data_IF_145050615690
#
_entry.id   IF_145050615690
#
_cell.length_a   1.000
_cell.length_b   1.000
_cell.length_c   1.000
_cell.angle_alpha   90.00
_cell.angle_beta   90.00
_cell.angle_gamma   90.00
#
_symmetry.space_group_name_H-M   'P 1'
#
loop_
_entity.id
_entity.type
_entity.pdbx_description
1 polymer ?
#
# COMPACT_ATOMS: atom_id res chain seq x y z
N UNK A 1 1.15 -41.16 -27.97
CA UNK A 1 1.27 -40.73 -26.86
C UNK A 1 1.95 -39.32 -26.78
N UNK A 2 1.33 -38.59 -26.28
CA UNK A 2 1.53 -37.28 -26.25
C UNK A 2 2.10 -37.03 -24.70
N UNK A 3 3.17 -36.95 -24.33
CA UNK A 3 2.79 -36.81 -22.49
C UNK A 3 2.54 -35.59 -22.53
N UNK A 4 1.81 -34.61 -22.09
CA UNK A 4 1.26 -33.39 -21.84
C UNK A 4 2.43 -33.07 -20.31
N UNK A 5 3.44 -32.41 -20.47
CA UNK A 5 4.22 -31.96 -19.34
C UNK A 5 3.03 -31.42 -18.31
N UNK A 6 2.87 -32.26 -17.03
CA UNK A 6 2.41 -31.82 -16.08
C UNK A 6 2.97 -30.47 -15.06
N UNK A 7 2.75 -29.83 -15.69
CA UNK A 7 3.25 -28.52 -14.92
C UNK A 7 2.69 -28.42 -13.47
N UNK A 8 3.59 -28.80 -12.46
CA UNK A 8 3.21 -28.43 -10.92
C UNK A 8 3.73 -27.45 -10.61
N UNK A 9 2.20 -26.79 -9.93
CA UNK A 9 2.12 -25.14 -9.27
C UNK A 9 2.04 -25.28 -7.68
N UNK A 10 2.04 -24.46 -6.82
CA UNK A 10 1.87 -24.51 -5.89
C UNK A 10 0.09 -23.36 -5.81
N UNK A 11 -1.07 -24.04 -5.24
CA UNK A 11 -2.21 -23.80 -4.88
C UNK A 11 -1.98 -22.19 -4.94
N UNK A 12 -2.72 -21.17 -5.68
CA UNK A 12 -2.44 -19.77 -4.73
C UNK A 12 -3.71 -19.85 -3.87
N UNK A 13 -4.40 -20.50 -3.01
CA UNK A 13 -5.05 -20.31 -1.94
C UNK A 13 -4.47 -21.38 -0.94
N UNK A 14 -4.49 -22.26 -1.14
CA UNK A 14 -3.88 -23.37 -0.23
C UNK A 14 -2.36 -23.80 -0.13
N UNK A 15 -1.62 -22.98 -0.97
CA UNK A 15 -0.21 -23.24 -1.15
C UNK A 15 -0.11 -24.95 -0.99
N UNK A 16 -0.85 -25.88 -1.15
CA UNK A 16 -0.32 -27.47 -1.99
C UNK A 16 0.31 -27.43 -3.28
N UNK A 17 1.06 -28.23 -3.32
CA UNK A 17 1.60 -28.80 -5.13
C UNK A 17 0.38 -29.78 -5.43
N UNK A 18 -0.08 -29.10 -6.41
CA UNK A 18 -0.93 -29.54 -7.61
C UNK A 18 -0.92 -29.14 -8.82
N UNK A 19 -1.44 -30.01 -10.26
CA UNK A 19 -1.35 -29.66 -11.13
C UNK A 19 -1.66 -27.89 -12.22
N UNK A 20 -1.31 -27.49 -12.45
CA UNK A 20 -1.45 -26.18 -12.98
C UNK A 20 -2.98 -26.38 -14.42
N UNK A 21 -3.25 -27.73 -14.37
CA UNK A 21 -4.44 -28.20 -15.24
C UNK A 21 -5.57 -28.57 -14.57
N UNK A 22 -5.59 -28.37 -13.08
CA UNK A 22 -6.74 -28.97 -12.59
C UNK A 22 -7.87 -27.49 -12.69
N UNK A 23 -9.04 -28.40 -13.12
CA UNK A 23 -10.31 -27.67 -13.00
C UNK A 23 -10.36 -26.83 -11.57
N UNK A 24 -10.47 -27.45 -10.18
CA UNK A 24 -10.07 -27.20 -9.24
C UNK A 24 -9.19 -27.43 -7.99
N UNK A 25 -8.80 -26.72 -7.30
CA UNK A 25 -7.86 -27.31 -6.38
C UNK A 25 -8.70 -28.72 -5.80
N UNK A 26 -7.73 -29.72 -5.41
CA UNK A 26 -8.38 -30.83 -4.60
C UNK A 26 -8.61 -30.90 -2.91
N UNK A 27 -7.63 -29.85 -2.64
CA UNK A 27 -7.76 -29.42 -0.97
C UNK A 27 -8.03 -28.38 -0.62
N UNK A 28 -8.61 -27.05 -1.77
CA UNK A 28 -9.29 -26.15 -0.81
C UNK A 28 -10.65 -25.69 -2.09
N UNK A 29 -10.69 -25.95 -2.85
CA UNK A 29 -11.85 -26.24 -3.90
C UNK A 29 -11.98 -24.65 -5.04
N UNK A 30 -10.57 -24.36 -5.01
CA UNK A 30 -10.65 -22.98 -5.45
C UNK A 30 -10.44 -23.40 -7.09
N UNK A 31 -11.61 -22.71 -7.75
CA UNK A 31 -11.92 -22.72 -9.26
C UNK A 31 -10.14 -22.28 -10.28
N UNK A 32 -9.54 -23.12 -11.25
CA UNK A 32 -8.75 -22.99 -12.05
C UNK A 32 -7.83 -22.02 -11.68
N UNK A 33 -7.13 -22.83 -10.64
CA UNK A 33 -5.81 -22.82 -9.79
C UNK A 33 -4.98 -22.11 -10.88
N UNK A 34 -4.47 -22.66 -12.08
CA UNK A 34 -3.52 -22.27 -13.36
C UNK A 34 -4.19 -21.17 -13.93
N UNK A 35 -5.39 -20.45 -13.76
CA UNK A 35 -5.84 -19.28 -14.01
C UNK A 35 -4.67 -18.13 -14.80
N UNK A 36 -4.03 -17.56 -15.41
CA UNK A 36 -3.06 -16.23 -16.11
C UNK A 36 -3.58 -15.29 -15.18
N UNK A 37 -4.87 -14.58 -14.75
CA UNK A 37 -5.17 -13.70 -13.96
C UNK A 37 -5.14 -14.55 -11.87
N UNK A 38 -4.93 -15.22 -11.97
CA UNK A 38 -4.08 -15.87 -10.39
C UNK A 38 -2.45 -15.94 -10.29
N UNK A 39 -1.96 -15.64 -11.69
CA UNK A 39 -0.43 -15.76 -11.85
C UNK A 39 -0.29 -14.71 -11.79
N UNK A 40 0.95 -14.21 -11.10
CA UNK A 40 1.71 -13.22 -10.28
C UNK A 40 2.72 -12.81 -11.16
N UNK A 41 2.37 -11.15 -11.27
CA UNK A 41 3.66 -10.50 -12.33
C UNK A 41 4.44 -10.60 -12.25
N UNK A 42 4.89 -10.55 -10.69
CA UNK A 42 6.12 -10.48 -10.52
C UNK A 42 6.87 -11.88 -10.02
N UNK A 43 7.61 -12.41 -10.29
CA UNK A 43 8.38 -13.52 -10.27
C UNK A 43 8.91 -13.46 -8.73
N UNK A 44 9.51 -11.98 -8.09
CA UNK A 44 9.10 -12.58 -6.43
C UNK A 44 8.38 -11.36 -5.70
N UNK A 45 7.16 -11.48 -4.87
CA UNK A 45 6.77 -10.93 -4.30
C UNK A 45 7.05 -9.52 -4.12
N UNK A 46 7.90 -10.03 -3.09
CA UNK A 46 9.12 -8.67 -2.85
C UNK A 46 9.58 -7.15 -3.38
N UNK A 47 9.37 -7.69 -5.05
CA UNK A 47 9.88 -6.91 -6.15
C UNK A 47 8.87 -5.81 -5.95
N UNK A 48 7.59 -5.99 -5.82
CA UNK A 48 6.61 -5.48 -5.91
C UNK A 48 6.38 -4.38 -5.11
N UNK A 49 6.87 -4.75 -3.99
CA UNK A 49 6.66 -3.57 -2.81
C UNK A 49 7.91 -2.56 -3.13
N UNK A 50 8.99 -3.06 -3.42
CA UNK A 50 10.20 -1.99 -3.65
C UNK A 50 9.48 -1.52 -5.18
N UNK A 51 9.06 -1.65 -6.29
CA UNK A 51 8.40 -0.85 -6.95
C UNK A 51 7.78 0.60 -6.38
N UNK A 52 6.61 -0.28 -5.61
CA UNK A 52 6.08 1.10 -4.93
C UNK A 52 6.33 2.36 -4.04
N UNK A 53 7.94 1.78 -3.41
CA UNK A 53 8.60 2.41 -2.79
C UNK A 53 9.67 3.83 -3.47
N UNK A 54 10.61 2.89 -4.31
CA UNK A 54 10.99 3.52 -5.64
C UNK A 54 10.04 4.15 -6.30
N UNK A 55 8.99 4.39 -6.55
CA UNK A 55 7.71 5.31 -7.11
C UNK A 55 7.98 6.21 -6.45
N UNK A 56 7.67 6.24 -5.13
CA UNK A 56 7.12 6.92 -3.80
C UNK A 56 8.62 7.95 -3.39
N UNK A 57 10.25 7.36 -3.67
CA UNK A 57 10.65 8.05 -3.73
C UNK A 57 10.95 9.02 -4.81
N UNK A 58 11.34 8.40 -6.30
CA UNK A 58 11.43 9.28 -7.26
C UNK A 58 9.98 10.28 -7.14
N UNK A 59 8.80 10.13 -7.30
CA UNK A 59 7.84 11.65 -7.21
C UNK A 59 8.30 12.41 -6.16
N UNK A 60 8.65 11.65 -5.04
CA UNK A 60 8.99 12.78 -3.85
C UNK A 60 10.25 13.74 -4.08
N UNK A 61 11.37 12.98 -4.72
CA UNK A 61 12.65 13.87 -5.22
C UNK A 61 12.36 14.98 -6.23
N UNK A 62 11.37 14.49 -7.52
CA UNK A 62 10.80 15.19 -8.17
C UNK A 62 10.15 16.47 -7.49
N UNK A 63 9.26 16.14 -6.61
CA UNK A 63 8.65 17.63 -5.95
C UNK A 63 9.39 18.38 -4.78
N UNK A 64 10.39 17.75 -4.77
CA UNK A 64 11.37 19.11 -4.12
C UNK A 64 12.23 19.47 -5.13
N UNK A 65 12.50 18.95 -6.23
CA UNK A 65 12.94 19.73 -7.70
C UNK A 65 11.85 20.98 -8.15
N UNK A 66 10.62 20.47 -8.33
CA UNK A 66 10.17 21.37 -9.03
C UNK A 66 9.91 22.68 -7.71
N UNK A 67 10.28 22.78 -6.84
CA UNK A 67 10.18 24.04 -5.52
C UNK A 67 11.28 24.64 -5.33
N UNK A 68 11.19 25.94 -5.38
CA UNK A 68 12.35 26.74 -5.02
C UNK A 68 12.59 26.37 -3.74
N UNK A 69 13.84 25.31 -2.90
CA UNK A 69 14.25 24.99 -2.21
C UNK A 69 13.68 26.35 -0.86
N UNK A 70 12.80 25.91 -0.18
CA UNK A 70 12.40 26.73 0.97
C UNK A 70 12.53 25.85 2.04
N UNK A 71 14.30 25.80 1.80
CA UNK A 71 14.93 25.31 3.35
C UNK A 71 14.28 24.88 4.65
N UNK A 72 13.05 24.70 4.71
CA UNK A 72 12.46 24.34 6.05
C UNK A 72 13.78 24.54 7.33
N UNK A 73 13.71 25.51 7.76
CA UNK A 73 14.77 26.52 8.73
C UNK A 73 14.74 25.01 9.75
N UNK A 74 16.18 24.59 9.97
CA UNK A 74 16.50 23.65 10.90
C UNK A 74 15.92 23.61 12.05
N UNK A 75 15.17 24.65 12.84
CA UNK A 75 14.88 24.77 13.78
C UNK A 75 13.52 23.40 13.86
N UNK A 76 12.54 22.69 12.75
CA UNK A 76 11.54 22.41 12.62
C UNK A 76 11.98 20.85 11.81
N UNK A 77 12.31 19.66 12.52
CA UNK A 77 12.42 18.47 11.54
C UNK A 77 11.25 17.49 11.04
N UNK A 78 10.19 18.40 11.52
CA UNK A 78 9.22 17.66 10.54
C UNK A 78 8.34 18.89 9.19
N UNK A 79 9.70 19.93 9.12
CA UNK A 79 8.84 20.82 7.99
C UNK A 79 10.99 20.56 7.18
N UNK A 80 11.62 19.94 7.20
CA UNK A 80 12.89 19.38 6.84
C UNK A 80 12.43 18.84 5.23
N UNK A 81 13.13 19.41 4.35
CA UNK A 81 12.88 19.28 3.36
C UNK A 81 11.09 18.91 2.57
N UNK A 82 10.70 19.57 3.30
CA UNK A 82 8.70 19.67 2.90
C UNK A 82 8.82 20.56 1.15
N UNK A 83 8.27 19.69 0.21
CA UNK A 83 7.74 20.53 -0.91
C UNK A 83 6.89 21.07 -0.67
N UNK A 84 6.81 22.18 -1.84
CA UNK A 84 5.26 23.67 -1.14
C UNK A 84 4.20 22.96 -1.97
N UNK A 85 2.90 23.29 -0.74
CA UNK A 85 1.68 23.12 -1.12
C UNK A 85 1.06 23.42 -2.92
N UNK A 86 1.59 24.01 -3.34
CA UNK A 86 1.55 24.08 -5.04
C UNK A 86 1.86 23.40 -5.81
N UNK A 87 3.14 23.02 -5.04
CA UNK A 87 4.01 21.66 -6.35
C UNK A 87 2.88 20.15 -5.83
N UNK A 88 2.94 20.01 -4.85
CA UNK A 88 1.83 18.99 -4.07
C UNK A 88 0.64 18.92 -4.66
N UNK A 89 -0.01 20.11 -4.88
CA UNK A 89 -1.71 20.41 -5.70
C UNK A 89 -1.11 20.10 -7.13
N UNK A 90 -0.33 20.37 -7.64
CA UNK A 90 0.48 19.92 -9.01
C UNK A 90 0.14 18.95 -9.55
N UNK A 91 1.23 18.02 -8.04
CA UNK A 91 1.47 16.62 -8.36
C UNK A 91 0.32 15.86 -8.62
N UNK A 92 -0.73 15.99 -7.52
CA UNK A 92 -1.97 15.48 -7.48
C UNK A 92 -2.08 15.38 -6.07
N UNK A 93 -2.49 15.92 -5.31
CA UNK A 93 -2.62 16.07 -4.03
C UNK A 93 -4.03 16.06 -4.12
N UNK A 94 -4.66 15.66 -3.24
CA UNK A 94 -6.41 15.24 -2.93
C UNK A 94 -6.89 16.00 -1.84
N UNK A 95 -8.34 16.42 -1.55
CA UNK A 95 -8.61 17.69 -0.40
C UNK A 95 -10.28 18.16 -0.97
N UNK A 96 -10.86 19.12 -0.07
CA UNK A 96 -11.56 19.64 -0.70
C UNK A 96 -11.64 20.80 -1.93
N UNK A 97 -10.17 21.08 -1.87
CA UNK A 97 -9.98 22.21 -3.39
C UNK A 97 -9.54 21.23 -4.63
N UNK A 98 -8.27 20.20 -4.43
CA UNK A 98 -9.08 19.69 -5.80
C UNK A 98 -9.42 19.29 -6.39
N UNK A 99 -11.06 18.96 -5.51
CA UNK A 99 -11.88 18.03 -5.91
C UNK A 99 -12.90 19.30 -6.43
N UNK A 100 -13.48 19.69 -5.08
CA UNK A 100 -14.69 20.54 -5.35
C UNK A 100 -14.67 22.33 -6.54
N UNK A 101 -13.10 22.67 -6.27
CA UNK A 101 -12.60 23.61 -6.93
C UNK A 101 -12.17 23.16 -8.53
N UNK A 102 -11.78 22.01 -8.50
CA UNK A 102 -11.04 22.05 -9.87
C UNK A 102 -11.50 20.30 -10.19
N UNK A 103 -12.46 19.59 -9.96
CA UNK A 103 -12.94 18.34 -10.02
C UNK A 103 -12.09 17.62 -10.49
N UNK A 104 -10.92 17.18 -9.57
CA UNK A 104 -9.76 16.01 -9.95
C UNK A 104 -10.06 14.98 -9.49
N UNK A 105 -11.20 14.32 -9.37
CA UNK A 105 -10.91 13.23 -8.76
C UNK A 105 -9.90 11.75 -8.86
N UNK A 106 -9.12 12.06 -9.94
CA UNK A 106 -7.94 11.22 -9.91
C UNK A 106 -7.04 11.41 -8.70
N UNK A 107 -7.21 12.59 -8.21
CA UNK A 107 -6.31 12.92 -6.78
C UNK A 107 -6.54 11.71 -5.59
N UNK A 108 -7.28 11.14 -6.01
CA UNK A 108 -8.20 9.94 -4.68
C UNK A 108 -7.14 8.85 -4.97
N UNK A 109 -6.26 8.86 -5.82
CA UNK A 109 -4.85 7.38 -6.30
C UNK A 109 -3.97 8.31 -6.28
N UNK A 110 -3.58 9.43 -7.26
CA UNK A 110 -2.34 10.55 -7.26
C UNK A 110 -2.10 10.20 -5.78
N UNK A 111 -2.64 10.76 -4.81
CA UNK A 111 -2.34 11.31 -3.26
C UNK A 111 -1.46 10.46 -3.02
N UNK A 112 -1.57 8.93 -2.98
CA UNK A 112 -1.09 7.90 -2.32
C UNK A 112 0.32 7.97 -2.38
N UNK A 113 0.97 8.51 -3.52
CA UNK A 113 2.44 8.57 -3.74
C UNK A 113 2.77 9.63 -3.46
N UNK A 114 2.49 10.64 -3.28
CA UNK A 114 2.90 11.79 -2.56
C UNK A 114 3.04 12.07 -1.35
N UNK A 115 4.46 12.61 -0.89
CA UNK A 115 4.78 13.05 0.46
C UNK A 115 5.25 14.24 0.66
N UNK A 116 4.88 14.64 2.13
CA UNK A 116 4.87 16.24 2.57
C UNK A 116 6.26 16.76 3.36
N UNK A 117 7.25 15.71 3.16
CA UNK A 117 8.40 15.75 4.25
C UNK A 117 9.43 14.57 4.34
N UNK A 118 10.54 14.67 4.71
CA UNK A 118 11.32 13.51 4.76
C UNK A 118 11.11 12.63 5.85
N UNK A 119 10.76 12.68 7.24
CA UNK A 119 9.91 11.92 7.80
C UNK A 119 8.59 11.40 7.17
N UNK A 120 7.91 12.24 6.33
CA UNK A 120 6.46 11.42 6.66
C UNK A 120 6.98 10.55 5.18
N UNK A 121 7.90 10.67 4.36
CA UNK A 121 7.94 9.97 3.36
C UNK A 121 8.74 8.46 3.77
N UNK A 122 9.97 9.08 5.17
CA UNK A 122 10.47 7.52 5.71
C UNK A 122 9.57 6.86 6.27
N UNK A 123 8.74 7.29 7.18
CA UNK A 123 7.91 6.47 8.63
C UNK A 123 7.19 5.41 7.49
N UNK A 124 6.37 6.27 6.28
CA UNK A 124 5.13 5.47 4.97
C UNK A 124 6.43 4.29 4.14
N UNK A 125 7.45 4.31 4.12
CA UNK A 125 7.85 3.50 3.08
C UNK A 125 8.34 2.63 4.05
N UNK A 126 9.11 2.88 5.31
CA UNK A 126 9.11 1.87 6.37
C UNK A 126 8.32 0.89 7.09
N UNK A 127 7.24 1.54 7.25
CA UNK A 127 5.69 0.78 7.40
C UNK A 127 5.66 0.05 6.37
N UNK A 128 5.61 0.42 5.16
CA UNK A 128 5.02 -0.19 4.03
C UNK A 128 5.98 -1.74 3.67
N UNK A 129 7.48 -1.20 4.08
CA UNK A 129 8.36 -2.51 4.10
C UNK A 129 8.11 -3.21 4.80
N UNK A 130 8.22 -3.14 5.95
CA UNK A 130 7.53 -3.79 7.70
C UNK A 130 6.27 -4.96 6.85
N UNK A 131 5.07 -4.20 6.91
CA UNK A 131 3.39 -5.08 6.50
C UNK A 131 3.45 -5.36 5.37
N UNK A 132 4.02 -4.89 4.07
CA UNK A 132 3.72 -5.01 2.80
C UNK A 132 4.23 -6.88 2.57
N UNK A 133 5.28 -6.92 2.87
CA UNK A 133 5.51 -8.37 2.39
C UNK A 133 4.94 -9.21 2.92
N UNK A 134 4.18 -9.00 4.37
CA UNK A 134 3.50 -10.28 5.05
C UNK A 134 1.53 -10.19 4.02
N UNK A 135 1.57 -9.56 4.39
CA UNK A 135 -0.12 -8.88 3.24
C UNK A 135 0.12 -9.84 1.86
N UNK A 136 1.65 -9.32 1.72
CA UNK A 136 1.87 -9.98 -0.05
C UNK A 136 1.97 -11.52 -0.38
N UNK A 137 2.52 -11.68 1.02
CA UNK A 137 2.97 -13.95 1.45
C UNK A 137 1.41 -14.31 1.43
N UNK A 138 0.66 -13.40 2.33
CA UNK A 138 -0.50 -14.64 2.98
C UNK A 138 -1.55 -14.22 2.31
N UNK A 139 -2.13 -13.23 1.04
CA UNK A 139 -2.91 -12.95 0.63
C UNK A 139 -2.89 -12.54 -1.43
N UNK A 140 -1.45 -12.83 -1.45
CA UNK A 140 -0.95 -12.58 -2.84
C UNK A 140 -1.08 -10.69 -3.48
N UNK A 141 -0.32 -11.17 -4.51
CA UNK A 141 -0.39 -9.58 -5.49
C UNK A 141 -1.68 -8.73 -5.81
N UNK A 142 -2.82 -9.82 -6.27
CA UNK A 142 -3.53 -8.92 -6.28
C UNK A 142 -4.46 -8.52 -5.36
N UNK A 143 -4.52 -9.38 -4.32
CA UNK A 143 -5.47 -8.86 -3.38
C UNK A 143 -4.23 -7.55 -2.76
N UNK A 144 -3.05 -7.91 -2.29
CA UNK A 144 -2.04 -6.46 -1.94
C UNK A 144 -2.49 -5.30 -2.60
N UNK A 145 -2.62 -4.97 -4.04
CA UNK A 145 -2.94 -4.20 -4.99
C UNK A 145 -4.26 -3.90 -4.43
N UNK A 146 -5.06 -4.26 -4.86
CA UNK A 146 -6.76 -3.75 -4.50
C UNK A 146 -6.88 -3.52 -3.12
N UNK A 147 -6.17 -3.88 -1.73
CA UNK A 147 -6.19 -3.57 -0.68
C UNK A 147 -5.33 -1.88 -0.60
N UNK A 148 -4.15 -1.94 -1.23
CA UNK A 148 -3.73 -0.88 -1.14
C UNK A 148 -3.98 0.33 -1.63
N UNK A 149 -4.89 0.07 -3.19
CA UNK A 149 -5.04 1.32 -3.77
C UNK A 149 -6.43 1.54 -3.34
N UNK A 150 -7.34 0.69 -2.99
CA UNK A 150 -9.16 1.22 -2.49
C UNK A 150 -9.17 1.27 -0.99
N UNK A 151 -8.00 0.95 0.07
CA UNK A 151 -7.64 1.94 0.92
C UNK A 151 -7.55 3.36 0.98
N UNK A 152 -6.69 3.31 -0.12
CA UNK A 152 -6.19 4.52 -0.52
C UNK A 152 -7.23 5.10 -0.84
N UNK A 153 -8.06 4.91 -1.99
CA UNK A 153 -8.91 6.12 -2.10
C UNK A 153 -10.07 6.17 -1.31
N UNK A 154 -10.30 5.20 -0.25
CA UNK A 154 -11.39 5.20 0.23
C UNK A 154 -11.52 5.87 1.72
N UNK A 155 -9.66 5.85 2.12
CA UNK A 155 -9.53 6.51 3.16
C UNK A 155 -9.27 8.38 2.68
N UNK A 156 -8.71 8.91 1.10
CA UNK A 156 -8.96 10.16 1.24
C UNK A 156 -10.29 11.01 0.66
N UNK A 157 -11.35 9.94 0.56
CA UNK A 157 -12.41 9.85 0.16
C UNK A 157 -13.21 10.19 1.43
N UNK A 158 -13.19 9.55 2.68
CA UNK A 158 -13.22 9.74 3.66
C UNK A 158 -13.09 11.54 4.29
N UNK A 159 -11.77 11.43 4.12
CA UNK A 159 -10.55 12.63 4.42
C UNK A 159 -11.68 13.75 3.81
N UNK A 160 -11.95 14.01 2.75
CA UNK A 160 -12.92 14.70 1.70
C UNK A 160 -14.04 15.14 2.21
N UNK A 161 -15.07 13.65 2.24
CA UNK A 161 -16.01 14.28 3.14
C UNK A 161 -16.01 15.00 4.72
N UNK A 162 -14.81 14.50 5.67
CA UNK A 162 -14.60 15.46 6.70
C UNK A 162 -14.11 16.72 6.32
N UNK A 163 -13.72 17.26 5.05
CA UNK A 163 -13.95 18.87 5.00
C UNK A 163 -12.38 19.11 5.37
N UNK A 164 -11.46 17.78 4.40
CA UNK A 164 -9.96 18.34 4.96
C UNK A 164 -9.63 19.05 3.37
N UNK A 165 -8.96 20.09 3.69
CA UNK A 165 -8.59 20.84 2.46
C UNK A 165 -7.85 20.10 1.75
N UNK A 166 -6.75 19.87 2.11
CA UNK A 166 -5.49 19.22 1.34
C UNK A 166 -5.28 18.20 1.86
N UNK A 167 -4.53 16.61 1.42
CA UNK A 167 -4.49 15.59 2.70
C UNK A 167 -3.34 14.60 0.96
N UNK A 168 -2.34 13.88 1.52
CA UNK A 168 -1.50 13.35 1.03
C UNK A 168 -0.97 12.26 1.92
N UNK A 169 -0.01 11.44 0.95
CA UNK A 169 0.67 9.90 1.52
C UNK A 169 -0.15 8.83 1.57
N UNK A 170 1.12 8.14 1.75
CA UNK A 170 0.58 6.47 1.86
C UNK A 170 0.10 5.76 2.85
N UNK A 171 -0.35 6.69 3.65
CA UNK A 171 -0.75 6.11 5.04
C UNK A 171 -2.42 5.47 4.93
N UNK A 172 -3.28 6.24 4.27
CA UNK A 172 -4.20 5.23 4.09
C UNK A 172 -4.39 3.91 3.35
N UNK A 173 -3.55 4.26 2.81
CA UNK A 173 -2.94 2.69 1.89
C UNK A 173 -2.54 2.13 3.11
N UNK A 174 -1.64 2.09 4.11
CA UNK A 174 -0.87 1.57 5.07
C UNK A 174 -1.82 0.81 6.08
N UNK A 175 -2.96 1.99 6.44
CA UNK A 175 -4.36 1.55 7.49
C UNK A 175 -4.58 0.57 6.72
N UNK A 176 -4.87 0.37 5.32
CA UNK A 176 -5.66 -0.96 4.89
C UNK A 176 -4.86 -1.80 4.57
N UNK A 177 -3.84 -2.17 4.55
CA UNK A 177 -2.56 -3.46 5.02
C UNK A 177 -2.88 -3.67 6.33
N UNK A 178 -2.86 -2.74 8.02
CA UNK A 178 -2.83 -3.26 8.74
C UNK A 178 -4.19 -3.42 9.54
N UNK A 179 -5.21 -3.10 8.39
CA UNK A 179 -6.65 -4.17 9.02
C UNK A 179 -6.65 -5.14 8.26
N UNK A 180 -6.06 -5.69 6.88
CA UNK A 180 -5.98 -6.68 6.60
C UNK A 180 -5.07 -7.80 7.78
N UNK A 181 -4.07 -7.48 8.22
CA UNK A 181 -2.81 -8.40 8.85
C UNK A 181 -3.81 -8.24 9.92
N UNK A 182 -4.66 -7.91 10.82
CA UNK A 182 -5.44 -7.52 11.94
C UNK A 182 -6.25 -8.70 11.71
N UNK A 183 -7.31 -8.70 10.70
CA UNK A 183 -7.91 -9.41 10.29
C UNK A 183 -7.61 -10.74 10.24
N UNK A 184 -6.31 -10.76 9.64
CA UNK A 184 -5.71 -11.97 8.80
C UNK A 184 -5.45 -12.95 10.66
N UNK A 185 -4.61 -11.94 11.65
CA UNK A 185 -4.33 -12.16 13.22
C UNK A 185 -5.68 -13.02 13.60
N UNK A 186 -6.39 -12.61 13.71
CA UNK A 186 -7.84 -12.52 14.55
C UNK A 186 -8.20 -14.16 13.87
N UNK A 187 -8.79 -14.37 12.74
CA UNK A 187 -9.19 -15.22 11.54
C UNK A 187 -7.96 -16.51 12.08
N UNK A 188 -7.02 -16.69 11.61
CA UNK A 188 -6.20 -17.47 11.82
C UNK A 188 -5.88 -18.26 13.19
N UNK A 189 -6.25 -17.17 14.18
CA UNK A 189 -5.93 -18.02 15.88
C UNK A 189 -4.18 -18.82 15.57
N UNK A 190 -3.98 -18.39 17.10
CA UNK A 190 -2.99 -19.52 17.90
C UNK A 190 -1.46 -18.31 17.70
N UNK A 191 -0.10 -19.01 18.23
CA UNK A 191 0.65 -17.91 18.42
C UNK A 191 1.30 -17.10 17.13
N UNK A 192 1.22 -17.74 16.06
CA UNK A 192 1.50 -17.13 15.23
C UNK A 192 0.81 -15.64 14.54
N UNK A 193 -0.70 -16.35 14.54
CA UNK A 193 -1.86 -14.87 14.27
C UNK A 193 -1.45 -14.12 15.19
N UNK A 194 -1.53 -14.42 16.69
CA UNK A 194 -1.45 -13.50 17.80
C UNK A 194 0.29 -12.27 17.81
N UNK A 195 1.21 -12.78 16.80
CA UNK A 195 2.24 -12.15 16.89
C UNK A 195 1.95 -10.97 15.79
N UNK A 196 1.61 -11.50 14.55
CA UNK A 196 1.26 -10.54 13.57
C UNK A 196 0.09 -9.67 14.35
N UNK A 197 -0.94 -9.85 15.27
CA UNK A 197 -1.65 -8.72 15.38
C UNK A 197 -0.91 -7.99 15.89
N UNK A 198 -0.19 -8.33 17.59
CA UNK A 198 0.45 -7.36 17.89
C UNK A 198 1.27 -6.33 17.40
N UNK A 199 1.98 -6.76 16.49
CA UNK A 199 3.08 -6.05 15.74
C UNK A 199 2.01 -5.11 14.97
N UNK A 200 1.08 -5.57 14.15
CA UNK A 200 0.02 -4.38 12.88
C UNK A 200 -0.37 -3.48 14.50
N UNK A 201 -0.88 -3.58 15.78
CA UNK A 201 -1.23 -3.06 16.80
C UNK A 201 -0.33 -1.86 16.94
N UNK A 202 0.77 -2.92 17.36
CA UNK A 202 1.82 -1.68 17.73
C UNK A 202 2.24 -0.20 16.20
N UNK A 203 1.66 -0.67 15.19
CA UNK A 203 1.79 0.07 14.08
C UNK A 203 0.56 1.06 13.62
N UNK A 204 -0.52 0.52 14.49
CA UNK A 204 -2.11 1.31 14.39
C UNK A 204 -0.90 2.81 15.61
N UNK A 205 -1.04 2.28 16.74
CA UNK A 205 -0.83 3.39 17.24
C UNK A 205 0.54 4.20 16.57
N UNK A 206 2.07 3.87 16.56
CA UNK A 206 2.92 4.62 15.72
C UNK A 206 1.74 5.27 14.37
N UNK A 207 1.04 5.34 13.84
CA UNK A 207 0.50 6.12 13.05
C UNK A 207 -0.66 7.18 13.22
N UNK A 208 -1.16 6.86 14.63
CA UNK A 208 -1.94 7.75 15.42
C UNK A 208 -0.76 8.69 15.77
N UNK A 209 0.16 8.35 16.47
CA UNK A 209 1.18 9.23 17.22
C UNK A 209 1.24 10.61 15.85
N UNK A 210 1.78 9.42 14.89
CA UNK A 210 2.58 10.50 13.95
C UNK A 210 1.89 11.51 13.00
N UNK A 211 0.44 11.13 13.01
CA UNK A 211 -0.41 11.57 12.69
C UNK A 211 -1.15 13.05 13.36
N UNK A 212 -0.51 12.45 14.29
CA UNK A 212 -1.32 13.96 15.51
C UNK A 212 0.15 14.72 15.53
N UNK A 213 1.34 14.59 14.66
CA UNK A 213 2.67 15.01 15.54
C UNK A 213 2.58 16.10 14.05
N UNK A 214 2.76 15.59 12.85
CA UNK A 214 2.58 15.94 11.59
C UNK A 214 1.52 16.32 10.65
#
# INVERSE_FOLDING_TARGET
MSGTEKKSILCPNCKKLISSDEASCPYCGTTRPGSRLKRSFFKKPKDAIKVIIYCNIAIFIFSLILTPLNIGSLANPLTFLSPSNNSLLLLGATGTIPIDKFGRWWTLLSASFIHGGILHIFFNMFALQQLGPFVLQEYGFNRFAIIYLLSGILGFYISYLAGVVLTIGASASICGLIGAILYYGKSRGGLYGETFYKQAMGWVIGLVLFGLIV
#
